data_IF_322680707911
#
_entry.id   IF_322680707911
#
_cell.length_a   1.000
_cell.length_b   1.000
_cell.length_c   1.000
_cell.angle_alpha   90.00
_cell.angle_beta   90.00
_cell.angle_gamma   90.00
#
_symmetry.space_group_name_H-M   'P 1'
#
loop_
_entity.id
_entity.type
_entity.pdbx_description
1 polymer ?
#
# COMPACT_ATOMS: atom_id res chain seq x y z
N UNK A 1 3.30 10.48 7.12
CA UNK A 1 4.50 10.59 5.97
C UNK A 1 4.82 9.10 5.95
N UNK A 2 5.32 8.18 6.78
CA UNK A 2 5.24 7.04 6.38
C UNK A 2 4.46 5.82 5.49
N UNK A 3 3.36 5.87 5.93
CA UNK A 3 2.46 5.46 5.15
C UNK A 3 2.30 5.88 3.93
N UNK A 4 2.12 7.03 4.06
CA UNK A 4 1.85 7.59 2.01
C UNK A 4 3.17 7.22 1.20
N UNK A 5 4.18 6.91 1.94
CA UNK A 5 5.69 6.22 1.25
C UNK A 5 5.60 4.97 1.29
N UNK A 6 4.64 4.28 1.63
CA UNK A 6 4.65 2.95 1.83
C UNK A 6 3.74 2.70 0.49
N UNK A 7 2.66 3.68 0.05
CA UNK A 7 2.40 3.39 -1.12
C UNK A 7 2.70 3.32 -2.28
N UNK A 8 3.71 4.62 -2.26
CA UNK A 8 4.74 4.80 -3.05
C UNK A 8 5.84 3.96 -3.69
N UNK A 9 6.32 3.31 -2.21
CA UNK A 9 7.31 1.94 -2.97
C UNK A 9 6.42 0.87 -3.25
N UNK A 10 5.31 0.52 -3.13
CA UNK A 10 4.67 -0.66 -3.52
C UNK A 10 4.07 -0.40 -5.01
N UNK A 11 4.25 1.41 -5.44
CA UNK A 11 3.86 1.87 -6.92
C UNK A 11 5.44 1.56 -7.92
N UNK A 12 6.54 1.93 -7.13
CA UNK A 12 8.09 1.72 -7.85
C UNK A 12 7.93 -0.51 -7.38
N UNK A 13 7.69 -0.76 -6.57
CA UNK A 13 7.68 -1.84 -6.92
C UNK A 13 7.10 -2.73 -8.12
N UNK A 14 5.61 -1.97 -8.78
CA UNK A 14 4.99 -2.79 -9.54
C UNK A 14 5.84 -2.67 -10.82
N UNK A 15 6.73 -1.63 -10.76
CA UNK A 15 7.00 -1.23 -12.21
C UNK A 15 9.04 -1.61 -12.24
N UNK A 16 9.62 -1.44 -11.04
CA UNK A 16 10.73 -1.48 -10.69
C UNK A 16 10.98 -2.49 -8.96
N UNK A 17 10.74 -3.76 -9.59
CA UNK A 17 10.82 -4.64 -8.54
C UNK A 17 12.05 -4.37 -7.28
N UNK A 18 13.23 -4.25 -7.57
CA UNK A 18 14.29 -4.17 -7.09
C UNK A 18 14.73 -2.77 -6.44
N UNK A 19 14.02 -1.43 -6.50
CA UNK A 19 14.09 -0.21 -6.15
C UNK A 19 12.81 0.00 -5.25
N UNK A 20 12.01 -1.28 -5.46
CA UNK A 20 10.40 -0.74 -4.73
C UNK A 20 10.67 -2.26 -3.92
N UNK A 21 11.25 -2.98 -3.67
CA UNK A 21 12.22 -4.13 -2.30
C UNK A 21 13.32 -2.59 -1.64
N UNK A 22 13.89 -1.83 -2.19
CA UNK A 22 14.95 -1.34 -1.44
C UNK A 22 14.58 -0.01 -0.62
N UNK A 23 13.21 0.45 -1.44
CA UNK A 23 12.31 1.23 -0.79
C UNK A 23 11.54 0.80 0.45
N UNK A 24 10.69 -0.23 0.44
CA UNK A 24 10.33 -1.25 1.51
C UNK A 24 11.25 -1.90 2.93
N UNK A 25 12.23 -1.82 2.65
CA UNK A 25 13.28 -2.27 3.53
C UNK A 25 13.85 -0.65 4.03
N UNK A 26 13.75 0.40 3.42
CA UNK A 26 14.26 1.33 4.04
C UNK A 26 12.95 2.48 5.15
N UNK A 27 11.79 1.62 4.28
CA UNK A 27 10.77 2.04 5.12
C UNK A 27 10.22 1.15 6.77
N UNK A 28 11.35 -0.41 6.46
CA UNK A 28 10.80 -1.11 7.72
C UNK A 28 11.75 -1.07 8.51
N UNK A 29 13.15 -0.41 8.35
CA UNK A 29 13.96 0.44 9.22
C UNK A 29 14.70 -0.87 10.59
N UNK A 30 14.53 -0.57 11.61
CA UNK A 30 14.99 -1.89 12.72
C UNK A 30 13.97 -2.62 12.45
N UNK A 31 13.04 -3.39 12.09
CA UNK A 31 12.77 -4.39 11.61
C UNK A 31 13.15 -5.40 10.31
N UNK A 32 14.14 -4.82 9.81
CA UNK A 32 15.22 -5.31 8.81
C UNK A 32 14.93 -5.53 7.47
N UNK A 33 15.42 -6.13 6.41
CA UNK A 33 14.82 -5.96 5.16
C UNK A 33 13.81 -6.82 5.19
N UNK A 34 13.34 -6.82 3.91
CA UNK A 34 12.15 -8.03 3.69
C UNK A 34 12.93 -9.38 3.81
N UNK A 35 12.31 -10.23 4.32
CA UNK A 35 12.31 -11.81 3.69
C UNK A 35 12.18 -12.50 2.71
N UNK A 36 12.99 -13.52 2.66
CA UNK A 36 12.46 -14.60 1.31
C UNK A 36 10.83 -14.74 1.22
N UNK A 37 10.23 -15.31 2.16
CA UNK A 37 8.66 -15.38 2.38
C UNK A 37 8.01 -13.78 1.82
N UNK A 38 8.53 -12.72 2.28
CA UNK A 38 7.93 -11.25 1.94
C UNK A 38 8.32 -11.32 0.33
N UNK A 39 9.26 -11.46 -0.08
CA UNK A 39 9.66 -11.26 -1.36
C UNK A 39 8.84 -11.66 -2.16
N UNK A 40 8.83 -13.45 -1.98
CA UNK A 40 7.87 -14.17 -2.82
C UNK A 40 6.40 -13.73 -2.41
N UNK A 41 5.83 -13.13 -1.41
CA UNK A 41 4.42 -12.86 -1.25
C UNK A 41 4.01 -11.70 -2.13
N UNK A 42 5.17 -10.77 -1.90
CA UNK A 42 4.77 -9.69 -2.65
C UNK A 42 5.05 -9.61 -4.84
N UNK A 43 5.70 -10.94 -4.59
CA UNK A 43 6.31 -11.06 -6.60
C UNK A 43 4.74 -11.80 -6.44
N UNK A 44 4.09 -12.66 -5.75
CA UNK A 44 2.85 -13.82 -6.22
C UNK A 44 1.68 -12.65 -6.22
N UNK A 45 1.70 -11.52 -5.53
CA UNK A 45 0.39 -10.44 -5.38
C UNK A 45 0.59 -9.53 -6.80
N UNK A 46 2.06 -9.35 -6.92
CA UNK A 46 1.90 -8.65 -8.26
C UNK A 46 1.67 -8.86 -9.22
N UNK A 47 2.10 -10.57 -9.39
CA UNK A 47 1.71 -11.66 -10.56
C UNK A 47 0.28 -10.84 -11.59
N UNK A 48 0.53 -10.11 -12.52
CA UNK A 48 -0.56 -9.58 -13.57
C UNK A 48 -2.00 -8.73 -12.42
N UNK A 49 -0.94 -7.92 -11.49
CA UNK A 49 -1.50 -7.34 -10.95
C UNK A 49 -0.78 -6.04 -10.33
N UNK A 50 -0.25 -5.50 -11.02
CA UNK A 50 0.44 -4.28 -10.54
C UNK A 50 -0.10 -2.81 -10.44
N UNK A 51 -1.79 -3.16 -10.98
CA UNK A 51 -2.52 -1.74 -10.66
C UNK A 51 -3.03 -1.27 -9.22
N UNK A 52 -2.83 -2.45 -8.56
CA UNK A 52 -2.92 -2.52 -7.29
C UNK A 52 -2.72 -1.55 -6.08
N UNK A 53 -1.30 -0.95 -6.54
CA UNK A 53 -0.90 0.08 -5.32
C UNK A 53 -1.37 1.28 -5.72
N UNK A 54 -1.65 1.51 -7.19
CA UNK A 54 -2.43 2.61 -7.60
C UNK A 54 -3.95 3.11 -7.47
N UNK A 55 -4.83 2.18 -6.89
CA UNK A 55 -5.60 2.46 -6.41
C UNK A 55 -6.15 3.17 -5.47
N UNK A 56 -4.69 3.46 -4.56
CA UNK A 56 -4.99 4.24 -3.33
C UNK A 56 -4.91 5.51 -3.51
N UNK A 57 -4.58 5.79 -4.95
CA UNK A 57 -4.41 7.60 -4.96
C UNK A 57 -5.94 7.80 -5.30
N UNK A 58 -6.14 9.37 -5.02
CA UNK A 58 -7.87 9.65 -5.17
C UNK A 58 -7.68 10.00 -6.90
N UNK A 59 -8.83 9.63 -7.14
CA UNK A 59 -9.91 9.75 -8.06
C UNK A 59 -9.58 8.40 -9.17
N UNK A 60 -8.44 7.50 -8.61
CA UNK A 60 -8.61 6.00 -8.95
C UNK A 60 -9.19 5.18 -8.98
N UNK A 61 -9.97 4.36 -10.34
CA UNK A 61 -11.20 3.50 -10.15
C UNK A 61 -10.64 2.47 -11.35
N UNK A 62 -11.55 1.64 -11.42
CA UNK A 62 -11.82 0.64 -12.40
C UNK A 62 -11.70 0.73 -13.75
N UNK A 63 -12.74 1.81 -13.75
CA UNK A 63 -13.48 2.56 -14.76
C UNK A 63 -12.49 3.05 -15.96
N UNK A 64 -11.27 4.00 -14.92
CA UNK A 64 -10.41 4.95 -15.58
C UNK A 64 -8.87 4.04 -15.46
N UNK A 65 -8.64 2.48 -15.52
CA UNK A 65 -7.27 1.93 -15.04
C UNK A 65 -6.98 2.32 -14.21
N UNK A 66 -7.03 3.22 -13.37
CA UNK A 66 -6.73 3.54 -11.83
C UNK A 66 -6.16 4.87 -11.88
N UNK A 67 -6.10 5.28 -13.18
CA UNK A 67 -5.77 6.89 -13.12
C UNK A 67 -6.22 7.33 -12.27
N UNK A 68 -5.02 8.14 -11.37
CA UNK A 68 -5.11 9.40 -10.57
C UNK A 68 -5.62 10.41 -10.91
N UNK A 69 -6.56 11.37 -10.00
CA UNK A 69 -6.58 12.64 -10.36
C UNK A 69 -4.97 13.58 -9.82
N UNK A 70 -4.98 14.81 -10.73
CA UNK A 70 -4.19 16.19 -9.61
C UNK A 70 -4.44 16.84 -8.99
N UNK A 71 -3.68 17.63 -8.47
CA UNK A 71 -2.65 16.79 -7.81
C UNK A 71 -2.84 15.30 -7.19
N UNK A 72 -1.53 14.69 -7.43
CA UNK A 72 -1.84 13.21 -6.61
C UNK A 72 -1.89 13.34 -4.98
N UNK A 73 -3.15 12.20 -4.40
CA UNK A 73 -3.22 12.75 -3.06
C UNK A 73 -4.09 10.92 -2.82
N UNK A 74 -3.32 10.81 -1.29
CA UNK A 74 -3.47 9.45 -1.01
C UNK A 74 -4.52 9.58 0.33
N UNK A 75 -5.52 8.97 0.77
CA UNK A 75 -6.64 9.69 1.76
C UNK A 75 -6.09 8.63 2.80
N UNK A 76 -5.37 9.18 4.08
CA UNK A 76 -4.85 8.32 4.72
C UNK A 76 -5.73 8.64 6.37
N UNK A 77 -6.23 7.74 6.91
CA UNK A 77 -6.70 8.17 8.75
C UNK A 77 -6.90 7.62 9.69
N UNK A 78 -6.84 8.05 10.62
CA UNK A 78 -6.51 7.08 11.58
C UNK A 78 -8.48 6.76 12.03
N UNK A 79 -8.86 5.41 12.68
CA UNK A 79 -10.26 5.26 13.28
C UNK A 79 -10.14 4.98 15.02
N UNK A 80 -11.14 4.40 15.77
CA UNK A 80 -11.20 5.38 17.31
C UNK A 80 -10.11 3.50 17.81
N UNK A 81 -9.59 2.79 17.43
CA UNK A 81 -9.06 1.32 17.72
C UNK A 81 -7.54 1.86 17.16
N UNK A 82 -6.95 3.24 16.41
CA UNK A 82 -5.92 3.12 15.78
C UNK A 82 -4.44 3.05 16.63
N UNK A 83 -4.48 3.49 17.82
CA UNK A 83 -3.59 3.65 18.89
C UNK A 83 -3.45 3.12 20.19
N UNK A 84 -4.67 1.61 20.11
CA UNK A 84 -4.80 1.20 20.90
C UNK A 84 -3.69 0.44 21.79
N UNK A 85 -2.38 -0.07 20.86
CA UNK A 85 -0.88 -0.59 21.08
C UNK A 85 -0.33 0.34 21.18
N UNK A 86 0.15 0.81 22.47
CA UNK A 86 1.24 1.86 22.57
C UNK A 86 2.71 1.57 21.56
N UNK A 87 2.86 2.27 21.08
CA UNK A 87 4.14 2.29 20.02
C UNK A 87 3.74 1.76 18.35
N UNK A 88 2.48 1.89 18.05
CA UNK A 88 1.96 1.35 16.90
C UNK A 88 0.56 1.96 16.28
N UNK A 89 0.24 1.91 15.20
CA UNK A 89 -0.63 3.02 14.22
C UNK A 89 -1.13 2.25 13.15
N UNK A 90 -2.26 1.89 13.31
CA UNK A 90 -3.10 1.34 12.78
C UNK A 90 -4.10 2.36 11.87
N UNK A 91 -3.23 2.39 10.66
CA UNK A 91 -3.83 3.37 9.74
C UNK A 91 -4.75 2.90 8.70
N UNK A 92 -5.63 3.53 8.05
CA UNK A 92 -6.91 3.51 6.91
C UNK A 92 -6.85 4.07 6.29
N UNK A 93 -6.49 3.29 4.46
CA UNK A 93 -6.15 4.23 3.32
C UNK A 93 -7.33 4.00 2.62
N UNK A 94 -7.96 4.60 1.88
CA UNK A 94 -8.90 4.31 1.03
C UNK A 94 -8.58 4.22 -0.42
N UNK A 95 -9.55 3.34 -0.76
CA UNK A 95 -8.80 2.36 -2.23
C UNK A 95 -10.01 2.63 -3.41
N UNK A 96 -10.21 3.21 -4.75
CA UNK A 96 -11.02 3.22 -5.69
C UNK A 96 -11.17 1.81 -5.70
N UNK A 97 -10.76 0.70 -5.49
CA UNK A 97 -10.81 -0.56 -5.98
C UNK A 97 -11.52 -1.85 -4.59
N UNK A 98 -11.93 -0.73 -3.87
CA UNK A 98 -12.50 -1.66 -2.91
C UNK A 98 -13.55 -1.49 -2.10
N UNK A 99 -14.18 -1.71 -1.17
CA UNK A 99 -15.48 -0.60 -0.53
C UNK A 99 -14.71 -0.47 0.55
N UNK A 100 -14.26 -1.18 1.61
CA UNK A 100 -13.79 -0.64 2.81
C UNK A 100 -12.28 -0.38 2.68
N UNK A 101 -11.91 0.41 3.18
CA UNK A 101 -10.18 1.12 3.75
C UNK A 101 -9.64 -0.38 3.76
N UNK A 102 -8.72 -0.18 3.60
CA UNK A 102 -6.79 -1.29 3.60
C UNK A 102 -6.42 -0.48 4.82
N UNK A 103 -5.51 -1.72 5.73
CA UNK A 103 -5.05 -0.93 6.88
C UNK A 103 -3.28 -1.38 6.69
N UNK A 104 -2.70 0.04 7.30
CA UNK A 104 -1.54 -0.38 7.54
C UNK A 104 -1.34 -0.35 8.82
N UNK A 105 0.09 -0.97 9.39
CA UNK A 105 0.82 -0.84 10.45
C UNK A 105 1.85 0.12 10.95
N UNK A 106 1.66 0.69 11.43
CA UNK A 106 3.60 1.51 11.86
C UNK A 106 3.52 1.00 13.12
N UNK A 107 4.84 1.31 13.16
CA UNK A 107 5.71 1.02 14.49
C UNK A 107 6.76 2.27 14.74
N UNK A 108 6.64 3.05 16.09
CA UNK A 108 7.41 4.28 16.35
C UNK A 108 8.68 3.46 17.21
N UNK A 109 9.44 4.10 16.80
CA UNK A 109 11.02 3.96 17.52
C UNK A 109 11.37 5.59 17.54
N UNK A 110 12.06 6.02 19.04
CA UNK A 110 12.54 7.42 18.94
C UNK A 110 11.18 8.43 18.36
N UNK A 111 11.42 9.10 17.68
CA UNK A 111 10.28 9.75 17.27
C UNK A 111 10.16 9.52 15.81
N UNK A 112 10.38 8.69 15.40
CA UNK A 112 9.97 7.83 14.13
C UNK A 112 9.28 6.90 14.08
N UNK A 113 8.32 6.74 12.48
CA UNK A 113 7.39 5.63 12.58
C UNK A 113 8.06 5.23 11.40
N UNK A 114 7.88 3.74 11.31
CA UNK A 114 8.27 2.53 10.70
C UNK A 114 7.37 1.86 9.78
N UNK A 115 7.40 1.14 8.59
CA UNK A 115 6.19 0.43 8.10
C UNK A 115 6.67 -1.14 9.02
N UNK A 116 5.38 -1.24 9.92
CA UNK A 116 5.31 -2.72 10.52
C UNK A 116 4.46 -3.57 9.81
N UNK A 117 3.65 -3.41 8.94
CA UNK A 117 2.36 -3.90 8.36
C UNK A 117 1.50 -3.70 7.53
N UNK A 118 1.41 -4.01 6.03
CA UNK A 118 0.44 -3.75 5.38
C UNK A 118 -0.82 -4.75 4.51
N UNK A 119 -1.65 -4.08 4.33
CA UNK A 119 -2.59 -5.03 3.96
C UNK A 119 -3.15 -4.51 2.52
N UNK A 120 -2.31 -3.73 1.83
CA UNK A 120 -2.73 -3.02 0.77
C UNK A 120 -2.84 -3.71 -0.58
N UNK A 121 -2.24 -4.64 -0.55
CA UNK A 121 -2.15 -5.70 -1.84
C UNK A 121 -3.19 -6.74 -2.15
N UNK A 122 -4.29 -7.18 -1.44
CA UNK A 122 -5.38 -7.80 -1.34
C UNK A 122 -6.81 -7.54 -1.48
N UNK A 123 -7.33 -8.02 -2.32
CA UNK A 123 -8.50 -7.67 -2.62
C UNK A 123 -9.45 -6.31 -3.83
N UNK A 124 -8.09 -6.07 -4.35
CA UNK A 124 -8.52 -4.93 -5.07
C UNK A 124 -9.20 -5.54 -6.21
N UNK A 125 -10.35 -4.56 -7.06
CA UNK A 125 -10.73 -5.05 -8.01
C UNK A 125 -9.84 -4.68 -9.53
N UNK A 126 -10.05 -5.46 -10.27
CA UNK A 126 -9.73 -5.55 -11.70
C UNK A 126 -9.81 -4.40 -12.05
N UNK A 127 -8.92 -3.47 -12.86
CA UNK A 127 -9.43 -2.33 -13.85
C UNK A 127 -10.59 -2.92 -15.02
N UNK A 128 -11.66 -2.10 -15.52
CA UNK A 128 -12.66 -2.41 -16.16
C UNK A 128 -12.12 -2.86 -16.96
N UNK A 129 -11.13 -2.31 -18.23
CA UNK A 129 -10.34 -2.93 -19.01
C UNK A 129 -10.14 -4.26 -19.14
N UNK A 130 -9.83 -5.11 -18.09
CA UNK A 130 -9.74 -6.58 -18.09
C UNK A 130 -10.32 -7.52 -17.92
N UNK A 131 -11.64 -6.78 -16.99
CA UNK A 131 -12.73 -7.57 -16.44
C UNK A 131 -14.05 -7.80 -17.48
N UNK A 132 -14.02 -8.77 -18.02
CA UNK A 132 -14.62 -9.27 -19.42
C UNK A 132 -16.09 -9.03 -18.62
N UNK A 133 -16.80 -9.20 -17.31
CA UNK A 133 -17.69 -9.05 -16.79
C UNK A 133 -18.40 -7.19 -16.49
N UNK A 134 -17.37 -6.45 -16.93
CA UNK A 134 -17.43 -5.22 -16.78
C UNK A 134 -18.18 -3.95 -17.78
#
# INVERSE_FOLDING_TARGET
MTAALSVCALCVYAVDKQNGEEMLNFLRGPKGPLSNYDKSFLKDRFLDQQYVPFSYFAGAAPSNDYRPSEPYQITIYAGPYSFDNQGYAKLNINSGGADNPRQIVLRSKGDKWYLWEQFLIVGIRKPSSQDPWA
#
